data_IF_126087467197
#
_entry.id   IF_126087467197
#
_cell.length_a   1.000
_cell.length_b   1.000
_cell.length_c   1.000
_cell.angle_alpha   90.00
_cell.angle_beta   90.00
_cell.angle_gamma   90.00
#
_symmetry.space_group_name_H-M   'P 1'
#
loop_
_entity.id
_entity.type
_entity.pdbx_description
1 polymer ?
#
# COMPACT_ATOMS: atom_id res chain seq x y z
N UNK A 1 -7.72 -9.97 -21.96
CA UNK A 1 -8.51 -9.49 -20.69
C UNK A 1 -9.47 -11.38 -19.95
N UNK A 2 -8.55 -11.93 -20.12
CA UNK A 2 -8.98 -13.45 -19.68
C UNK A 2 -8.12 -13.80 -18.38
N UNK A 3 -7.30 -13.58 -17.80
CA UNK A 3 -6.55 -14.02 -16.36
C UNK A 3 -6.97 -14.16 -15.11
N UNK A 4 -7.82 -12.70 -15.23
CA UNK A 4 -8.60 -11.84 -14.09
C UNK A 4 -10.14 -13.12 -13.51
N UNK A 5 -10.21 -14.02 -14.23
CA UNK A 5 -11.42 -14.56 -14.23
C UNK A 5 -11.20 -15.94 -13.14
N UNK A 6 -9.99 -16.18 -13.09
CA UNK A 6 -9.49 -17.77 -12.37
C UNK A 6 -8.44 -17.28 -11.21
N UNK A 7 -8.86 -15.95 -10.05
CA UNK A 7 -8.74 -15.59 -8.84
C UNK A 7 -9.25 -15.85 -7.76
N UNK A 8 -9.10 -16.93 -6.97
CA UNK A 8 -9.42 -16.82 -5.81
C UNK A 8 -9.42 -15.53 -5.27
N UNK A 9 -10.86 -15.68 -4.44
CA UNK A 9 -11.23 -14.43 -3.69
C UNK A 9 -10.21 -13.62 -3.04
N UNK A 10 -9.42 -14.46 -1.78
CA UNK A 10 -8.15 -13.95 -0.90
C UNK A 10 -7.16 -12.92 -1.86
N UNK A 11 -7.12 -13.44 -3.43
CA UNK A 11 -6.28 -13.00 -4.17
C UNK A 11 -6.55 -11.45 -4.72
N UNK A 12 -8.11 -11.71 -4.71
CA UNK A 12 -8.67 -10.31 -5.63
C UNK A 12 -8.75 -9.37 -4.63
N UNK A 13 -9.22 -9.67 -2.99
CA UNK A 13 -8.86 -8.90 -1.83
C UNK A 13 -7.05 -8.29 -2.20
N UNK A 14 -5.98 -9.29 -2.15
CA UNK A 14 -4.83 -8.74 -2.01
C UNK A 14 -4.60 -7.83 -3.21
N UNK A 15 -4.87 -8.05 -4.60
CA UNK A 15 -4.91 -7.10 -5.74
C UNK A 15 -5.30 -5.85 -5.16
N UNK A 16 -6.80 -5.75 -4.75
CA UNK A 16 -7.91 -4.75 -4.72
C UNK A 16 -6.68 -3.99 -4.04
N UNK A 17 -6.11 -4.38 -2.13
CA UNK A 17 -5.21 -3.82 -1.50
C UNK A 17 -4.16 -3.00 -2.20
N UNK A 18 -3.27 -3.98 -2.64
CA UNK A 18 -2.22 -3.28 -3.38
C UNK A 18 -2.94 -2.15 -4.51
N UNK A 19 -3.73 -2.18 -5.09
CA UNK A 19 -3.94 -1.37 -6.34
C UNK A 19 -4.45 -0.16 -5.58
N UNK A 20 -5.16 -0.23 -4.43
CA UNK A 20 -5.53 1.01 -3.24
C UNK A 20 -4.56 1.84 -2.89
N UNK A 21 -3.43 0.77 -1.94
CA UNK A 21 -2.13 1.37 -2.24
C UNK A 21 -1.17 2.33 -3.13
N UNK A 22 -0.79 1.32 -4.25
CA UNK A 22 -0.68 1.98 -5.17
C UNK A 22 -1.53 3.55 -5.69
N UNK A 23 -2.58 3.82 -5.58
CA UNK A 23 -2.94 4.44 -6.26
C UNK A 23 -3.04 5.89 -5.15
N UNK A 24 -3.17 5.81 -3.63
CA UNK A 24 -2.94 6.64 -2.27
C UNK A 24 -1.43 6.80 -2.82
N UNK A 25 0.11 6.05 -2.65
CA UNK A 25 0.86 6.70 -3.16
C UNK A 25 1.11 7.69 -4.11
N UNK A 26 0.34 7.60 -5.30
CA UNK A 26 0.37 8.31 -6.93
C UNK A 26 -0.28 9.76 -6.31
N UNK A 27 -1.60 9.53 -5.80
CA UNK A 27 -1.80 10.62 -5.04
C UNK A 27 -0.75 11.56 -4.44
N UNK A 28 -0.27 10.73 -3.24
CA UNK A 28 1.02 11.40 -2.44
C UNK A 28 2.18 12.28 -3.36
N UNK A 29 2.46 11.40 -4.15
CA UNK A 29 3.74 11.99 -5.04
C UNK A 29 3.47 13.09 -5.67
N UNK A 30 2.04 13.34 -5.98
CA UNK A 30 1.55 14.51 -6.77
C UNK A 30 1.36 15.82 -5.84
N UNK A 31 1.17 15.36 -4.55
CA UNK A 31 0.59 16.54 -3.06
C UNK A 31 2.16 17.11 -3.00
N UNK A 32 3.17 15.76 -2.87
CA UNK A 32 4.70 16.20 -2.55
C UNK A 32 5.09 17.51 -3.25
N UNK A 33 5.04 16.63 -4.97
CA UNK A 33 5.59 17.37 -5.99
C UNK A 33 5.21 18.71 -6.64
N UNK A 34 3.90 19.00 -5.78
CA UNK A 34 3.37 20.35 -5.92
C UNK A 34 3.68 21.28 -4.98
N UNK A 35 4.41 20.95 -4.07
CA UNK A 35 5.26 22.11 -3.01
C UNK A 35 6.11 22.92 -3.50
N UNK A 36 5.67 24.45 -2.88
CA UNK A 36 6.31 25.42 -3.74
C UNK A 36 7.84 25.23 -4.07
N UNK A 37 8.88 24.67 -2.67
CA UNK A 37 10.00 24.46 -2.80
C UNK A 37 10.20 23.46 -4.15
N UNK A 38 9.51 22.61 -4.25
CA UNK A 38 9.87 21.65 -5.53
C UNK A 38 8.97 22.01 -6.98
N UNK A 39 8.41 23.22 -7.22
CA UNK A 39 7.32 23.42 -7.86
C UNK A 39 8.18 23.98 -9.36
N UNK A 40 9.25 24.07 -9.09
CA UNK A 40 10.60 24.22 -10.18
C UNK A 40 10.95 23.13 -11.02
N UNK A 41 10.60 22.73 -12.33
CA UNK A 41 10.11 22.37 -13.48
C UNK A 41 11.07 21.10 -13.19
N UNK A 42 12.19 21.14 -12.46
CA UNK A 42 13.61 20.07 -12.59
C UNK A 42 12.99 19.45 -11.27
N UNK A 43 12.62 20.22 -10.25
CA UNK A 43 12.52 19.71 -9.05
C UNK A 43 11.73 18.93 -8.79
N UNK A 44 10.56 18.97 -9.53
CA UNK A 44 9.09 18.66 -9.46
C UNK A 44 9.14 17.27 -9.60
N UNK A 45 9.64 16.67 -10.69
CA UNK A 45 10.17 15.19 -10.90
C UNK A 45 10.75 14.45 -9.99
N UNK A 46 11.69 14.83 -8.98
CA UNK A 46 12.04 14.26 -7.87
C UNK A 46 11.44 14.30 -6.74
N UNK A 47 10.61 15.46 -6.50
CA UNK A 47 9.80 15.71 -5.44
C UNK A 47 8.56 14.52 -5.34
N UNK A 48 7.88 14.23 -7.21
CA UNK A 48 7.36 13.34 -7.15
C UNK A 48 7.34 12.01 -6.97
N UNK A 49 8.75 11.71 -8.01
CA UNK A 49 9.24 10.29 -7.52
C UNK A 49 9.77 10.13 -5.53
N UNK A 50 10.20 11.16 -5.31
CA UNK A 50 10.47 10.93 -3.57
C UNK A 50 8.99 10.72 -2.79
N UNK A 51 8.35 11.50 -2.93
CA UNK A 51 7.17 11.38 -2.67
C UNK A 51 6.09 9.94 -2.97
N UNK A 52 6.26 9.87 -3.92
CA UNK A 52 5.64 8.52 -4.44
C UNK A 52 6.07 7.08 -4.15
N UNK A 53 7.79 6.92 -4.07
CA UNK A 53 8.49 5.83 -3.28
C UNK A 53 8.06 5.96 -2.00
N UNK A 54 8.20 6.98 -1.02
CA UNK A 54 8.26 7.00 0.71
C UNK A 54 6.91 6.83 0.67
N UNK A 55 5.72 7.70 0.49
CA UNK A 55 4.47 7.27 0.29
C UNK A 55 4.43 4.85 0.31
N UNK A 56 5.04 4.60 -0.66
CA UNK A 56 4.44 2.96 -0.84
C UNK A 56 5.31 2.49 -0.01
N UNK A 57 6.25 2.85 0.55
CA UNK A 57 7.30 2.45 1.57
C UNK A 57 6.40 2.34 2.70
N UNK A 58 5.95 3.45 3.43
CA UNK A 58 4.85 3.57 4.95
C UNK A 58 3.92 2.72 4.31
N UNK A 59 2.72 2.92 3.57
CA UNK A 59 1.52 2.01 3.31
C UNK A 59 2.00 0.58 3.06
N UNK A 60 2.85 0.26 2.17
CA UNK A 60 3.27 -1.36 2.67
C UNK A 60 3.92 -1.64 3.57
N UNK A 61 4.24 -0.77 4.95
CA UNK A 61 4.93 -1.08 6.16
C UNK A 61 3.77 -1.17 6.93
N UNK A 62 2.26 -0.02 7.35
CA UNK A 62 1.40 0.35 7.32
C UNK A 62 1.07 -1.45 7.24
N UNK A 63 0.44 -2.08 5.94
CA UNK A 63 -0.15 -3.43 5.31
C UNK A 63 0.47 -4.25 6.37
N UNK A 64 1.43 -4.13 6.42
CA UNK A 64 2.79 -5.54 7.17
C UNK A 64 2.11 -5.74 8.40
N UNK A 65 2.39 -4.44 9.09
CA UNK A 65 2.44 -4.18 10.81
C UNK A 65 0.75 -5.07 10.76
N UNK A 66 0.14 -4.15 9.95
CA UNK A 66 -1.59 -4.80 10.13
C UNK A 66 -1.55 -6.59 10.03
N UNK A 67 -1.12 -6.94 8.69
CA UNK A 67 -1.09 -8.27 8.63
C UNK A 67 -0.57 -9.55 9.57
N UNK A 68 0.72 -8.75 10.10
CA UNK A 68 0.88 -9.42 11.22
C UNK A 68 0.33 -9.46 12.36
N UNK A 69 -0.37 -8.51 12.92
CA UNK A 69 -1.10 -7.98 14.16
C UNK A 69 -2.41 -9.21 13.64
N UNK A 70 -3.04 -9.63 12.98
CA UNK A 70 -4.19 -9.58 12.62
C UNK A 70 -3.91 -11.46 12.53
N UNK A 71 -2.58 -11.72 12.39
CA UNK A 71 -2.51 -12.92 12.17
C UNK A 71 -1.52 -12.93 13.76
N UNK A 72 -1.18 -13.01 14.79
CA UNK A 72 -0.69 -12.99 15.88
C UNK A 72 -1.55 -13.37 16.46
N UNK A 73 -3.18 -12.39 16.18
CA UNK A 73 -4.19 -12.79 17.09
C UNK A 73 -5.20 -13.43 16.56
N UNK A 74 -5.38 -14.11 15.12
CA UNK A 74 -5.82 -15.28 14.71
C UNK A 74 -4.76 -16.57 15.70
N UNK A 75 -3.64 -16.94 15.61
CA UNK A 75 -3.24 -17.67 16.23
C UNK A 75 -3.73 -18.00 17.73
N UNK A 76 -3.67 -16.35 18.36
CA UNK A 76 -4.17 -16.50 19.53
C UNK A 76 -5.22 -16.86 20.01
N UNK A 77 -6.46 -17.32 19.32
CA UNK A 77 -7.84 -17.62 19.48
C UNK A 77 -8.07 -18.96 18.83
N UNK A 78 -7.28 -19.60 17.58
CA UNK A 78 -7.17 -20.96 17.62
C UNK A 78 -6.31 -21.88 18.91
N UNK A 79 -5.66 -21.19 19.61
CA UNK A 79 -5.19 -21.76 20.65
C UNK A 79 -5.81 -21.97 21.88
N UNK A 80 -6.59 -21.03 21.95
CA UNK A 80 -8.15 -21.14 22.99
C UNK A 80 -9.23 -21.72 22.80
N UNK A 81 -9.32 -22.21 21.62
CA UNK A 81 -10.24 -23.08 21.16
C UNK A 81 -10.19 -24.94 21.43
N UNK A 82 -8.83 -24.53 21.86
CA UNK A 82 -8.09 -26.11 21.60
C UNK A 82 -8.02 -26.25 23.32
N UNK A 83 -8.23 -25.57 24.11
CA UNK A 83 -8.10 -26.05 25.70
C UNK A 83 -9.85 -25.94 26.23
#
# INVERSE_FOLDING_TARGET
MLILKDLNKDQKMEYTIALSLIAVSILAGIVVGMNEEWMDRRNFTAGYIAGSLLAALFLFGIYRSIAFIVNAVKKKKNNSDDS
#
